data_IF_228297843249
#
_entry.id   IF_228297843249
#
_cell.length_a   1.000
_cell.length_b   1.000
_cell.length_c   1.000
_cell.angle_alpha   90.00
_cell.angle_beta   90.00
_cell.angle_gamma   90.00
#
_symmetry.space_group_name_H-M   'P 1'
#
loop_
_entity.id
_entity.type
_entity.pdbx_description
1 polymer ?
#
# COMPACT_ATOMS: atom_id res chain seq x y z
N UNK A 1 17.08 0.59 15.17
CA UNK A 1 15.65 0.30 15.79
C UNK A 1 14.83 -0.81 14.82
N UNK A 2 14.04 -1.31 15.14
CA UNK A 2 13.29 -2.76 14.79
C UNK A 2 11.34 -2.48 14.32
N UNK A 3 11.13 -3.46 13.95
CA UNK A 3 9.46 -3.05 13.11
C UNK A 3 8.88 -4.63 14.05
N UNK A 4 8.48 -4.21 14.74
CA UNK A 4 7.40 -5.83 15.42
C UNK A 4 6.25 -5.74 14.72
N UNK A 5 5.38 -7.27 14.46
CA UNK A 5 4.50 -7.41 13.95
C UNK A 5 4.42 -8.61 14.77
N UNK A 6 2.70 -8.27 14.96
CA UNK A 6 2.04 -9.18 15.56
C UNK A 6 1.01 -10.10 14.74
N UNK A 7 1.36 -11.00 14.04
CA UNK A 7 0.62 -11.71 13.21
C UNK A 7 -0.38 -12.49 13.19
N UNK A 8 -1.63 -12.30 12.86
CA UNK A 8 -2.95 -13.08 13.21
C UNK A 8 -3.13 -14.08 11.54
N UNK A 9 -2.48 -13.45 10.66
CA UNK A 9 -2.64 -13.92 9.05
C UNK A 9 -1.60 -13.12 8.64
N UNK A 10 -0.64 -14.27 7.30
CA UNK A 10 0.16 -13.67 6.45
C UNK A 10 -0.88 -12.32 5.51
N UNK A 11 0.32 -11.30 5.21
CA UNK A 11 -0.06 -10.66 4.07
C UNK A 11 0.69 -10.13 3.70
N UNK A 12 0.48 -9.71 1.92
CA UNK A 12 1.56 -9.18 1.07
C UNK A 12 2.41 -8.46 1.14
N UNK A 13 3.61 -8.55 0.82
CA UNK A 13 5.25 -7.98 1.64
C UNK A 13 5.33 -6.57 1.22
N UNK A 14 4.40 -6.01 0.55
CA UNK A 14 4.84 -4.32 0.00
C UNK A 14 6.00 -3.78 0.06
N UNK A 15 5.31 -3.60 1.67
CA UNK A 15 5.87 -2.86 2.75
C UNK A 15 7.77 -2.66 2.91
N UNK A 16 7.67 -3.99 3.08
CA UNK A 16 8.76 -4.48 3.36
C UNK A 16 10.23 -4.22 2.44
N UNK A 17 10.43 -4.41 0.92
CA UNK A 17 10.78 -3.37 0.39
C UNK A 17 11.02 -1.94 0.02
N UNK A 18 9.85 -1.11 0.56
CA UNK A 18 9.91 -0.13 0.90
C UNK A 18 10.99 0.67 1.62
N UNK A 19 10.53 -0.20 2.70
CA UNK A 19 11.20 0.22 4.36
C UNK A 19 12.32 -0.02 4.01
N UNK A 20 13.20 -1.32 3.32
CA UNK A 20 14.03 -2.07 3.09
C UNK A 20 15.18 -0.79 2.25
N UNK A 21 14.20 -0.28 0.97
CA UNK A 21 14.48 0.58 0.36
C UNK A 21 15.27 1.65 0.92
N UNK A 22 14.45 2.30 1.62
CA UNK A 22 15.08 3.75 2.97
C UNK A 22 16.07 3.47 4.00
N UNK A 23 15.64 2.78 4.59
CA UNK A 23 16.73 1.84 5.32
C UNK A 23 18.28 1.39 5.20
N UNK A 24 18.44 0.59 3.60
CA UNK A 24 19.43 0.04 3.03
C UNK A 24 19.35 -0.68 3.73
N UNK A 25 18.42 -2.10 4.66
CA UNK A 25 18.53 -2.82 5.43
C UNK A 25 18.29 -2.78 6.88
N UNK A 26 19.02 -1.63 6.97
CA UNK A 26 19.33 -1.60 8.86
C UNK A 26 18.49 -1.51 9.60
N UNK A 27 16.89 -1.67 9.29
CA UNK A 27 16.18 -2.29 9.93
C UNK A 27 15.20 -3.35 10.25
N UNK A 28 15.73 -4.27 11.42
CA UNK A 28 15.15 -5.42 11.01
C UNK A 28 13.35 -5.57 11.22
N UNK A 29 13.02 -6.65 10.91
CA UNK A 29 11.59 -7.22 11.04
C UNK A 29 11.50 -8.22 11.57
N UNK A 30 10.80 -8.21 12.75
CA UNK A 30 10.29 -9.19 13.55
C UNK A 30 8.55 -9.80 13.17
N UNK A 31 8.65 -10.93 13.28
CA UNK A 31 6.93 -11.46 12.75
C UNK A 31 6.94 -12.42 13.94
N UNK A 32 5.77 -12.30 14.75
CA UNK A 32 5.22 -13.56 15.70
C UNK A 32 4.16 -14.36 15.66
N UNK A 33 4.43 -15.13 14.91
CA UNK A 33 2.70 -15.60 14.78
C UNK A 33 2.43 -16.29 15.96
N UNK A 34 1.08 -15.93 16.21
CA UNK A 34 0.28 -16.54 17.26
C UNK A 34 -0.42 -17.82 16.97
N UNK A 35 0.25 -19.18 17.02
CA UNK A 35 -0.46 -20.57 16.62
C UNK A 35 0.43 -21.64 17.30
N UNK A 36 -0.76 -22.19 17.82
CA UNK A 36 -0.22 -24.19 18.16
C UNK A 36 -0.17 -25.14 17.08
N UNK A 37 -0.66 -24.40 15.94
CA UNK A 37 -0.20 -25.46 14.71
C UNK A 37 0.72 -24.66 14.04
N UNK A 38 2.14 -25.42 14.01
CA UNK A 38 2.88 -24.90 13.61
C UNK A 38 2.91 -25.76 12.13
N UNK A 39 2.37 -26.76 12.05
CA UNK A 39 2.72 -27.27 10.35
C UNK A 39 1.25 -26.32 9.33
N UNK A 40 0.92 -25.49 10.07
CA UNK A 40 -0.06 -24.61 9.30
C UNK A 40 0.75 -23.27 9.05
N UNK A 41 0.93 -22.86 9.73
CA UNK A 41 2.16 -21.91 9.78
C UNK A 41 3.27 -21.90 8.91
N UNK A 42 4.02 -23.47 8.70
CA UNK A 42 4.93 -23.61 8.09
C UNK A 42 4.18 -23.63 6.35
N UNK A 43 3.17 -24.15 6.29
CA UNK A 43 2.64 -24.15 5.30
C UNK A 43 2.27 -23.05 4.58
N UNK A 44 1.61 -22.14 5.28
CA UNK A 44 1.52 -20.79 4.85
C UNK A 44 2.56 -20.21 4.40
N UNK A 45 3.39 -19.83 5.46
CA UNK A 45 4.81 -18.96 4.85
C UNK A 45 5.52 -19.90 3.69
N UNK A 46 5.61 -20.82 3.62
CA UNK A 46 5.84 -21.57 1.72
C UNK A 46 4.94 -21.04 0.94
N UNK A 47 4.01 -21.35 0.75
CA UNK A 47 3.09 -20.71 -0.18
C UNK A 47 2.85 -19.30 -0.10
N UNK A 48 2.99 -18.72 0.70
CA UNK A 48 3.11 -17.30 0.33
C UNK A 48 4.31 -16.40 -0.11
N UNK A 49 5.46 -17.48 -0.26
CA UNK A 49 7.01 -17.49 -0.82
C UNK A 49 7.10 -16.05 0.66
N UNK A 50 7.18 -16.88 2.14
CA UNK A 50 7.65 -15.41 2.92
C UNK A 50 9.12 -15.83 3.80
N UNK A 51 10.26 -14.84 3.25
CA UNK A 51 11.30 -15.28 3.49
C UNK A 51 12.42 -14.66 4.60
N UNK A 52 11.10 -14.16 5.06
CA UNK A 52 11.72 -13.35 6.63
C UNK A 52 11.45 -14.22 7.67
N UNK A 53 12.58 -14.31 8.60
CA UNK A 53 12.55 -14.77 9.87
C UNK A 53 11.34 -14.79 10.85
N UNK A 54 10.86 -15.95 11.36
CA UNK A 54 9.85 -15.72 11.96
C UNK A 54 9.75 -16.68 13.48
N UNK A 55 8.56 -15.87 14.33
CA UNK A 55 8.87 -16.92 15.57
C UNK A 55 7.15 -17.40 15.72
N UNK A 56 7.13 -18.34 16.18
CA UNK A 56 5.88 -18.99 16.62
C UNK A 56 5.96 -18.81 17.95
N UNK A 57 4.94 -18.05 18.41
CA UNK A 57 4.28 -18.36 19.66
C UNK A 57 2.99 -18.86 19.94
N UNK A 58 3.48 -20.53 20.45
CA UNK A 58 2.54 -21.73 20.52
C UNK A 58 1.67 -21.05 21.96
N UNK A 59 2.34 -20.43 22.63
CA UNK A 59 1.80 -20.60 24.34
C UNK A 59 0.91 -18.87 24.32
N UNK A 60 1.01 -18.01 22.87
CA UNK A 60 0.47 -16.69 23.19
C UNK A 60 1.41 -15.77 24.40
N UNK A 61 2.62 -16.54 25.19
CA UNK A 61 3.54 -15.60 26.04
C UNK A 61 4.03 -14.13 25.53
N UNK A 62 3.95 -13.65 24.41
CA UNK A 62 4.65 -12.53 24.11
C UNK A 62 2.95 -11.48 24.34
N UNK A 63 1.93 -12.03 23.84
CA UNK A 63 0.87 -11.15 24.39
C UNK A 63 0.10 -11.06 26.00
N UNK A 64 0.19 -12.66 26.61
CA UNK A 64 0.16 -12.23 27.91
C UNK A 64 0.72 -11.65 28.69
N UNK A 65 2.03 -11.36 28.15
CA UNK A 65 3.03 -10.64 28.79
C UNK A 65 2.47 -8.91 28.87
N UNK A 66 2.17 -8.62 27.50
CA UNK A 66 1.96 -7.36 27.21
C UNK A 66 0.87 -6.63 26.76
N UNK A 67 -0.25 -7.42 27.09
CA UNK A 67 -1.78 -7.29 26.72
C UNK A 67 -2.18 -6.57 25.30
N UNK A 68 -1.80 -7.08 24.21
CA UNK A 68 -1.85 -6.19 22.42
C UNK A 68 -2.86 -5.93 22.82
N UNK A 69 -3.63 -4.76 21.93
CA UNK A 69 -4.83 -4.78 21.66
C UNK A 69 -5.91 -5.34 20.56
N UNK A 70 -6.28 -6.16 20.67
CA UNK A 70 -7.06 -6.80 19.70
C UNK A 70 -7.48 -6.85 18.31
N UNK A 71 -7.41 -5.27 17.91
CA UNK A 71 -7.57 -4.76 17.15
C UNK A 71 -6.38 -4.98 16.32
N UNK A 72 -6.35 -5.30 14.96
CA UNK A 72 -5.07 -5.91 13.96
C UNK A 72 -4.65 -4.67 13.48
N UNK A 73 -5.26 -3.32 13.78
CA UNK A 73 -4.45 -2.63 12.73
C UNK A 73 -3.70 -1.88 13.53
N UNK A 74 -3.90 -1.94 15.19
CA UNK A 74 -2.69 -1.51 16.18
C UNK A 74 -1.75 -2.66 16.50
N UNK A 75 -1.94 -3.52 15.95
CA UNK A 75 -0.78 -5.03 16.21
C UNK A 75 0.42 -4.84 15.22
N UNK A 76 1.12 -3.92 14.93
CA UNK A 76 2.51 -3.11 14.40
C UNK A 76 2.95 -2.35 15.46
N UNK A 77 3.99 -2.60 15.62
CA UNK A 77 4.91 -1.26 16.67
C UNK A 77 6.37 -1.04 15.78
N UNK A 78 6.78 0.20 16.44
CA UNK A 78 8.28 0.69 15.60
C UNK A 78 8.77 0.57 17.53
N UNK A 79 9.84 -0.01 17.59
CA UNK A 79 10.50 -0.34 18.52
C UNK A 79 12.31 0.69 18.30
N UNK A 80 12.52 1.06 19.29
CA UNK A 80 14.09 2.24 19.35
C UNK A 80 14.90 0.89 19.60
N UNK A 81 16.05 1.14 20.14
CA UNK A 81 17.33 -0.25 20.68
C UNK A 81 16.80 -0.61 21.69
N UNK A 82 16.05 0.23 23.05
CA UNK A 82 16.13 0.09 24.46
C UNK A 82 14.54 -1.14 24.07
N UNK A 83 14.26 -1.38 23.27
CA UNK A 83 12.98 -1.97 23.10
C UNK A 83 11.55 -1.14 23.28
N UNK A 84 11.73 0.42 22.96
CA UNK A 84 10.75 0.92 23.52
C UNK A 84 9.47 1.23 22.33
N UNK A 85 8.34 1.23 22.59
CA UNK A 85 7.80 1.53 22.08
C UNK A 85 7.48 2.92 21.27
N UNK A 86 8.02 3.11 20.04
CA UNK A 86 7.96 4.38 19.64
C UNK A 86 7.13 5.10 18.73
N UNK A 87 6.28 4.27 17.79
CA UNK A 87 5.02 4.21 17.10
C UNK A 87 4.42 2.73 17.17
N UNK A 88 3.07 2.96 17.03
CA UNK A 88 1.69 1.87 16.91
C UNK A 88 1.03 2.45 15.81
N UNK A 89 0.84 0.79 15.24
CA UNK A 89 0.05 0.74 13.82
C UNK A 89 0.43 0.35 12.15
N UNK A 90 -0.52 -0.13 11.90
CA UNK A 90 0.19 -1.05 10.62
C UNK A 90 0.50 0.20 9.45
N UNK A 91 1.30 0.04 9.05
CA UNK A 91 1.74 1.23 8.05
C UNK A 91 1.72 1.03 6.63
N UNK A 92 1.01 -0.41 6.61
CA UNK A 92 -0.13 -0.90 5.32
C UNK A 92 -1.21 -0.52 5.29
N UNK A 93 -1.66 -0.24 6.38
CA UNK A 93 -3.14 0.38 6.19
C UNK A 93 -3.93 1.73 6.14
N UNK A 94 -2.38 3.23 6.75
CA UNK A 94 -2.47 3.92 7.36
C UNK A 94 -1.39 4.93 6.37
N UNK A 95 -1.20 5.58 6.15
CA UNK A 95 0.00 6.70 5.35
C UNK A 95 0.50 7.32 6.51
N UNK A 96 -0.34 7.83 7.20
CA UNK A 96 0.11 8.80 8.70
C UNK A 96 0.84 8.12 9.53
N UNK A 97 0.65 6.88 10.05
CA UNK A 97 1.06 5.75 10.53
C UNK A 97 2.35 5.52 10.07
N UNK A 98 2.61 5.31 8.42
CA UNK A 98 3.31 5.51 7.39
C UNK A 98 4.58 6.21 7.64
N UNK A 99 4.42 7.82 7.48
CA UNK A 99 5.09 8.72 7.51
C UNK A 99 5.47 9.10 8.71
N UNK A 100 5.05 8.43 10.06
CA UNK A 100 5.97 8.21 11.36
C UNK A 100 6.65 7.18 11.79
N UNK A 101 6.89 6.22 11.03
CA UNK A 101 7.99 5.38 10.69
C UNK A 101 9.00 5.81 10.31
N UNK A 102 8.71 6.32 9.07
CA UNK A 102 10.15 6.65 7.92
C UNK A 102 10.63 7.92 9.09
N UNK A 103 10.34 8.69 10.00
CA UNK A 103 10.36 10.31 10.48
C UNK A 103 11.56 9.45 11.64
N UNK A 104 10.57 8.36 12.38
CA UNK A 104 11.32 8.22 13.30
C UNK A 104 13.15 7.31 13.33
N UNK A 105 12.91 6.50 11.80
CA UNK A 105 13.75 5.39 11.14
C UNK A 105 15.07 6.42 10.87
N UNK A 106 14.79 7.30 10.47
CA UNK A 106 15.87 8.38 9.46
C UNK A 106 16.50 9.41 11.16
N UNK A 107 15.68 9.15 11.87
CA UNK A 107 16.38 10.21 13.23
C UNK A 107 16.16 11.69 12.80
N UNK A 108 14.96 12.17 12.32
CA UNK A 108 15.13 13.56 11.93
C UNK A 108 13.78 13.67 13.05
N UNK A 109 14.29 14.95 14.14
CA UNK A 109 13.21 15.79 14.87
C UNK A 109 13.27 17.29 14.22
N UNK A 110 11.07 17.03 13.48
CA UNK A 110 11.02 18.32 13.39
C UNK A 110 10.94 18.42 11.97
N UNK A 111 9.71 18.92 11.27
CA UNK A 111 9.78 19.37 9.70
C UNK A 111 10.30 20.87 9.53
N UNK A 112 11.47 20.90 9.58
CA UNK A 112 11.80 22.09 8.85
C UNK A 112 13.10 22.28 8.45
N UNK A 113 13.85 21.42 7.14
CA UNK A 113 14.54 22.69 6.38
C UNK A 113 14.25 21.77 4.64
N UNK A 114 13.04 22.22 3.89
CA UNK A 114 13.24 21.81 2.61
C UNK A 114 14.19 20.90 2.24
N UNK A 115 14.01 19.59 2.20
CA UNK A 115 13.79 18.73 1.26
C UNK A 115 12.74 18.63 0.34
N UNK A 116 12.07 19.22 -0.77
CA UNK A 116 10.90 19.23 -1.73
C UNK A 116 11.00 17.44 -1.40
N UNK A 117 9.36 17.12 -2.15
CA UNK A 117 9.14 15.88 -1.63
C UNK A 117 9.59 14.87 -2.63
N UNK A 118 10.58 13.48 -2.61
CA UNK A 118 11.03 13.04 -3.93
C UNK A 118 9.93 13.12 -5.04
N UNK A 119 10.47 13.86 -5.65
CA UNK A 119 9.09 14.04 -6.59
C UNK A 119 9.84 13.56 -8.30
N UNK A 120 9.12 13.03 -8.87
CA UNK A 120 9.29 12.18 -10.27
C UNK A 120 8.22 13.02 -11.34
N UNK A 121 8.54 12.64 -12.26
CA UNK A 121 7.42 12.99 -13.70
C UNK A 121 7.03 11.17 -14.21
N UNK A 122 5.48 11.75 -14.52
CA UNK A 122 4.79 10.85 -14.67
C UNK A 122 3.98 11.20 -15.69
N UNK A 123 3.96 9.53 -16.82
CA UNK A 123 2.49 10.15 -18.09
C UNK A 123 1.79 8.75 -17.69
N UNK A 124 0.22 9.20 -18.15
CA UNK A 124 0.09 8.49 -18.43
C UNK A 124 -0.05 7.70 -20.12
N UNK A 125 -0.32 6.93 -20.22
CA UNK A 125 -0.04 6.31 -21.89
C UNK A 125 -1.57 6.81 -22.47
N UNK A 126 -2.64 6.74 -21.51
CA UNK A 126 -3.60 6.69 -21.85
C UNK A 126 -4.52 7.57 -20.84
N UNK A 127 -5.06 8.97 -20.73
CA UNK A 127 -6.09 9.77 -20.46
C UNK A 127 -7.28 9.62 -20.34
N UNK A 128 -7.92 8.84 -21.09
CA UNK A 128 -9.52 8.51 -21.50
C UNK A 128 -9.67 7.50 -21.55
N UNK A 129 -10.47 6.71 -21.88
CA UNK A 129 -11.23 5.56 -22.06
C UNK A 129 -12.85 5.91 -22.25
N UNK A 130 -13.04 5.95 -23.60
CA UNK A 130 -14.48 5.49 -23.80
C UNK A 130 -15.10 3.68 -23.42
N UNK A 131 -15.78 3.47 -22.52
CA UNK A 131 -16.33 1.97 -22.57
C UNK A 131 -17.19 0.99 -23.95
N UNK A 132 -18.07 2.46 -24.55
CA UNK A 132 -18.94 1.84 -25.41
C UNK A 132 -20.34 2.36 -24.74
N UNK A 133 -21.22 1.40 -25.30
CA UNK A 133 -22.95 1.16 -24.73
C UNK A 133 -22.57 -0.39 -24.46
N UNK A 134 -23.28 -0.47 -23.00
CA UNK A 134 -23.41 -1.42 -22.62
C UNK A 134 -24.70 -1.59 -21.60
N UNK A 135 -25.38 -2.68 -21.36
CA UNK A 135 -26.11 -2.92 -20.20
C UNK A 135 -25.99 -2.63 -19.05
N UNK A 136 -26.91 -2.47 -17.81
CA UNK A 136 -26.98 -1.96 -16.55
C UNK A 136 -26.70 -3.37 -15.97
N UNK A 137 -26.65 -4.77 -16.68
CA UNK A 137 -26.55 -5.59 -15.49
C UNK A 137 -25.21 -5.76 -15.81
N UNK A 138 -23.79 -5.36 -16.88
CA UNK A 138 -22.57 -5.72 -16.72
C UNK A 138 -22.08 -4.55 -16.06
N UNK A 139 -20.49 -5.31 -15.98
CA UNK A 139 -19.77 -4.28 -15.21
C UNK A 139 -18.61 -4.30 -16.18
N UNK A 140 -17.58 -3.04 -16.49
CA UNK A 140 -16.86 -3.19 -17.31
C UNK A 140 -15.29 -2.87 -16.68
N UNK A 141 -14.29 -3.43 -17.16
CA UNK A 141 -12.82 -2.58 -16.19
C UNK A 141 -11.86 -3.13 -17.79
N UNK A 142 -11.72 -1.66 -16.89
CA UNK A 142 -10.51 -1.26 -17.85
C UNK A 142 -8.58 -0.82 -16.99
N UNK A 143 -8.15 -0.68 -17.56
CA UNK A 143 -6.38 -0.63 -17.20
C UNK A 143 -5.59 0.31 -17.76
N UNK A 144 -5.51 1.60 -17.19
CA UNK A 144 -4.67 2.81 -17.20
C UNK A 144 -2.71 2.49 -17.11
N UNK A 145 -2.60 2.43 -18.13
CA UNK A 145 -0.93 2.38 -17.51
C UNK A 145 -0.17 4.02 -17.24
N UNK A 146 0.67 3.82 -16.50
CA UNK A 146 1.09 4.75 -15.98
C UNK A 146 3.11 4.78 -16.00
N UNK A 147 3.77 5.24 -16.64
CA UNK A 147 5.04 5.57 -17.26
C UNK A 147 5.91 6.29 -16.22
N UNK A 148 6.93 5.69 -15.40
CA UNK A 148 7.71 7.21 -14.58
C UNK A 148 8.20 7.65 -15.75
N UNK A 149 8.72 8.57 -16.21
CA UNK A 149 9.40 9.35 -16.74
C UNK A 149 10.65 9.79 -16.24
N UNK A 150 10.47 10.36 -14.92
CA UNK A 150 11.81 11.18 -14.26
C UNK A 150 12.70 10.16 -13.98
N UNK A 151 13.49 10.36 -13.00
CA UNK A 151 15.20 9.95 -12.82
C UNK A 151 14.58 9.32 -11.13
N UNK A 152 13.76 9.50 -10.16
CA UNK A 152 13.28 8.97 -9.40
C UNK A 152 11.94 7.79 -8.98
N UNK A 153 11.86 7.11 -8.65
CA UNK A 153 10.94 5.99 -8.37
C UNK A 153 9.84 6.45 -7.96
N UNK A 154 8.75 6.52 -8.91
CA UNK A 154 7.26 6.15 -8.70
C UNK A 154 6.57 5.69 -7.79
N UNK A 155 5.35 6.65 -7.32
CA UNK A 155 4.76 5.52 -6.30
C UNK A 155 3.19 6.29 -6.43
N UNK A 156 2.26 5.19 -6.52
CA UNK A 156 1.04 5.80 -6.25
C UNK A 156 0.65 5.73 -4.72
N UNK A 157 0.03 6.51 -4.57
CA UNK A 157 -0.33 7.14 -3.02
C UNK A 157 -1.83 6.54 -2.95
N UNK A 158 -2.47 6.64 -3.75
CA UNK A 158 -3.85 6.76 -3.68
C UNK A 158 -4.92 7.41 -5.16
N UNK A 159 -5.79 6.94 -4.72
CA UNK A 159 -6.75 7.12 -6.03
C UNK A 159 -8.36 7.73 -5.49
N UNK A 160 -8.55 8.84 -6.13
CA UNK A 160 -9.80 9.20 -5.26
C UNK A 160 -11.07 9.43 -6.63
N UNK A 161 -12.24 9.06 -6.53
CA UNK A 161 -13.43 8.75 -7.27
C UNK A 161 -14.69 10.02 -7.40
N UNK A 162 -14.82 10.43 -8.38
CA UNK A 162 -16.06 11.57 -8.48
C UNK A 162 -17.72 10.52 -7.71
N UNK A 163 -17.87 9.35 -7.92
CA UNK A 163 -18.58 8.52 -7.68
C UNK A 163 -18.61 7.25 -7.52
N UNK A 164 -19.04 6.44 -7.18
CA UNK A 164 -19.21 5.42 -5.61
C UNK A 164 -19.78 4.38 -7.43
N UNK A 165 -19.78 4.57 -7.93
CA UNK A 165 -20.30 3.46 -9.37
C UNK A 165 -18.57 2.95 -9.68
N UNK A 166 -17.24 3.49 -9.40
CA UNK A 166 -15.77 3.43 -10.14
C UNK A 166 -15.32 2.70 -8.88
N UNK A 167 -14.63 1.78 -9.25
CA UNK A 167 -13.70 1.26 -8.16
C UNK A 167 -12.09 0.75 -8.40
N UNK A 168 -11.58 1.73 -8.38
CA UNK A 168 -10.37 1.63 -8.53
C UNK A 168 -9.36 0.97 -7.74
N UNK A 169 -8.00 0.13 -8.33
CA UNK A 169 -7.44 -0.32 -8.34
C UNK A 169 -5.79 -0.35 -8.81
N UNK A 170 -4.99 -0.44 -8.00
CA UNK A 170 -3.37 0.21 -8.41
C UNK A 170 -2.07 -0.79 -8.11
N UNK A 171 -1.21 -0.98 -8.57
CA UNK A 171 0.32 -1.38 -8.38
C UNK A 171 0.82 -0.83 -7.18
N UNK A 172 1.22 -1.25 -6.39
CA UNK A 172 1.70 -0.87 -4.88
C UNK A 172 3.07 -0.92 -4.94
N UNK A 173 3.92 -1.94 -5.74
CA UNK A 173 5.37 -1.13 -5.40
C UNK A 173 5.64 0.32 -6.65
N UNK A 174 7.13 0.57 -6.17
CA UNK A 174 7.69 1.51 -6.63
C UNK A 174 8.18 1.07 -8.04
N UNK A 175 7.71 1.97 -9.47
CA UNK A 175 8.44 2.06 -10.85
C UNK A 175 9.93 2.53 -10.89
N UNK A 176 10.41 2.03 -11.33
CA UNK A 176 11.91 2.88 -11.37
C UNK A 176 11.86 3.38 -12.72
N UNK A 177 12.99 4.45 -13.18
CA UNK A 177 13.19 5.30 -14.30
C UNK A 177 12.60 4.45 -15.49
N UNK A 178 11.71 4.94 -16.12
CA UNK A 178 11.10 4.40 -17.58
C UNK A 178 10.38 3.10 -17.15
N UNK A 179 9.75 2.24 -16.04
CA UNK A 179 9.14 1.66 -16.07
C UNK A 179 7.80 1.48 -15.53
N UNK A 180 7.23 1.02 -15.80
CA UNK A 180 5.27 1.46 -15.36
C UNK A 180 4.33 0.93 -14.05
N UNK A 181 3.48 1.38 -13.78
CA UNK A 181 2.28 1.16 -13.07
C UNK A 181 0.87 0.95 -13.55
N UNK A 182 0.49 0.02 -13.11
CA UNK A 182 -1.25 0.07 -13.61
C UNK A 182 -1.77 0.40 -12.65
N UNK A 183 -2.79 1.03 -13.12
CA UNK A 183 -4.46 1.24 -12.29
C UNK A 183 -5.32 1.03 -13.11
N UNK A 184 -6.08 -0.16 -12.73
CA UNK A 184 -7.42 -0.80 -13.07
C UNK A 184 -8.38 -0.09 -12.10
N UNK A 185 -9.33 0.27 -13.33
CA UNK A 185 -10.73 0.56 -13.04
C UNK A 185 -12.24 -0.19 -13.20
N UNK A 186 -12.83 -0.61 -12.48
CA UNK A 186 -13.64 -1.35 -12.61
C UNK A 186 -14.96 -0.65 -12.54
N UNK A 187 -15.82 -0.23 -13.26
CA UNK A 187 -17.07 0.52 -12.88
C UNK A 187 -18.26 -0.63 -13.49
N UNK A 188 -19.40 -0.09 -12.15
CA UNK A 188 -20.45 -0.76 -12.18
C UNK A 188 -21.29 0.03 -11.87
N UNK A 189 -22.36 -0.01 -13.23
CA UNK A 189 -23.49 1.32 -13.25
C UNK A 189 -24.72 0.96 -12.22
N UNK A 190 -25.13 1.96 -11.74
CA UNK A 190 -26.42 2.17 -10.92
C UNK A 190 -27.48 3.10 -11.33
N UNK A 191 -27.27 3.48 -12.94
CA UNK A 191 -28.35 4.14 -13.16
C UNK A 191 -28.09 3.94 -14.98
N UNK A 192 -29.24 4.42 -15.66
CA UNK A 192 -28.97 4.25 -17.16
C UNK A 192 -28.35 5.38 -17.54
N UNK A 193 -28.42 5.72 -19.18
CA UNK A 193 -27.74 7.16 -19.39
C UNK A 193 -26.04 7.23 -19.98
N UNK A 194 -25.91 8.40 -20.06
CA UNK A 194 -24.54 8.59 -20.28
C UNK A 194 -23.49 8.89 -19.32
N UNK A 195 -22.66 8.60 -18.86
CA UNK A 195 -21.64 8.73 -18.03
C UNK A 195 -20.15 9.35 -18.73
N UNK A 196 -19.48 10.37 -17.44
CA UNK A 196 -18.18 10.35 -17.52
C UNK A 196 -17.96 10.82 -16.38
N UNK A 197 -16.08 9.71 -15.72
CA UNK A 197 -16.26 9.71 -14.38
C UNK A 197 -15.15 9.95 -14.24
N UNK A 198 -14.14 10.87 -13.44
CA UNK A 198 -12.63 10.89 -13.54
C UNK A 198 -12.44 10.19 -12.32
N UNK A 199 -10.97 9.59 -12.31
CA UNK A 199 -10.32 8.92 -11.38
C UNK A 199 -9.16 9.65 -11.03
N UNK A 200 -9.15 10.31 -9.99
CA UNK A 200 -7.92 10.95 -9.80
C UNK A 200 -6.70 10.06 -8.92
N UNK A 201 -5.57 10.19 -9.51
CA UNK A 201 -4.26 9.31 -9.17
C UNK A 201 -3.50 10.27 -8.35
N UNK A 202 -3.38 9.85 -7.25
CA UNK A 202 -2.44 10.50 -6.63
C UNK A 202 -1.18 9.66 -6.34
N UNK A 203 0.06 10.72 -6.90
CA UNK A 203 1.42 9.89 -7.04
C UNK A 203 2.71 11.01 -6.47
N UNK A 204 3.52 10.53 -6.01
CA UNK A 204 4.69 11.96 -6.14
C UNK A 204 5.39 12.34 -6.60
N UNK A 205 4.16 12.69 -7.84
CA UNK A 205 4.56 13.89 -8.95
C UNK A 205 3.81 15.24 -8.45
N UNK A 206 4.23 16.08 -9.45
CA UNK A 206 4.20 17.81 -8.62
C UNK A 206 2.61 18.01 -8.79
N UNK A 207 2.28 17.36 -9.71
CA UNK A 207 0.74 17.38 -10.26
C UNK A 207 -0.06 16.07 -10.14
N UNK A 208 -1.64 15.59 -9.49
CA UNK A 208 -2.10 14.55 -9.55
C UNK A 208 -2.53 14.32 -10.86
N UNK A 209 -2.34 12.88 -11.28
CA UNK A 209 -3.04 12.76 -12.99
C UNK A 209 -4.58 12.34 -12.67
N UNK A 210 -4.92 13.05 -13.96
CA UNK A 210 -6.88 12.30 -14.77
C UNK A 210 -6.75 11.31 -15.46
N UNK A 211 -7.67 10.44 -14.99
CA UNK A 211 -7.89 9.30 -16.11
C UNK A 211 -9.46 9.15 -15.84
N UNK A 212 -9.59 9.28 -16.87
CA UNK A 212 -11.55 9.66 -17.37
C UNK A 212 -12.09 8.15 -18.38
N UNK A 213 -13.35 7.65 -17.53
CA UNK A 213 -13.65 6.66 -18.17
C UNK A 213 -15.59 7.41 -18.70
N UNK A 214 -15.76 7.18 -19.63
CA UNK A 214 -16.77 7.60 -20.66
C UNK A 214 -17.42 6.44 -21.53
N UNK A 215 -18.99 6.41 -21.18
CA UNK A 215 -19.73 5.92 -22.00
C UNK A 215 -21.61 6.02 -21.78
N UNK A 216 -21.88 5.04 -22.21
CA UNK A 216 -23.79 4.98 -22.41
C UNK A 216 -23.96 3.83 -21.42
N UNK A 217 -25.02 3.58 -20.72
CA UNK A 217 -25.70 2.66 -19.81
C UNK A 217 -27.04 2.41 -20.69
N UNK A 218 -27.26 1.45 -21.29
CA UNK A 218 -28.87 0.79 -21.31
C UNK A 218 -29.52 0.20 -20.87
#
# INVERSE_FOLDING_TARGET
MYVLFICRKIKNNVIFTQVDSISEGHVPFLFFFQSSDQKEIRYLLKRDNFDYPVCVDREDRLNKLNGFPSDITFQTFLLDSNNRVVTIGNPIHNLAVKDLYLKQITGTGTPSTTKQPIRTTAEAEQTEINLGSFAKSESKTVVFTLRNTGEKPLVIMDTATTCGCTSPSFDKHPAQPGETLQVKVVYTPKDTGFFSETITVKCNTEKWIKLTISGEVF
#
